data_IF_463638695486
#
_entry.id   IF_463638695486
#
_cell.length_a   1.000
_cell.length_b   1.000
_cell.length_c   1.000
_cell.angle_alpha   90.00
_cell.angle_beta   90.00
_cell.angle_gamma   90.00
#
_symmetry.space_group_name_H-M   'P 1'
#
loop_
_entity.id
_entity.type
_entity.pdbx_description
1 polymer ?
2 non-polymer ?
#
# COMPACT_ATOMS: atom_id res chain seq x y z
N UNK A 1 -20.97 -14.31 7.84
CA UNK A 1 -20.47 -14.16 9.24
C UNK A 1 -19.04 -13.65 9.18
N UNK A 2 -18.61 -12.98 10.24
CA UNK A 2 -17.32 -12.32 10.27
C UNK A 2 -16.15 -13.26 9.95
N UNK A 3 -15.23 -12.81 9.09
CA UNK A 3 -13.98 -13.52 8.81
C UNK A 3 -13.01 -13.60 10.00
N UNK A 4 -12.31 -14.71 10.10
CA UNK A 4 -11.46 -14.97 11.24
C UNK A 4 -10.13 -15.52 10.80
N UNK A 5 -9.08 -14.76 11.03
CA UNK A 5 -7.73 -15.12 10.60
C UNK A 5 -7.23 -16.41 11.26
N UNK A 6 -7.58 -17.56 10.69
CA UNK A 6 -7.29 -18.84 11.33
C UNK A 6 -6.17 -19.65 10.66
N UNK A 7 -5.84 -19.28 9.43
CA UNK A 7 -4.75 -19.94 8.69
C UNK A 7 -3.44 -19.16 8.82
N UNK A 8 -2.38 -19.72 8.27
CA UNK A 8 -1.08 -19.07 8.33
C UNK A 8 -0.62 -18.89 6.90
N UNK A 9 0.56 -18.31 6.69
CA UNK A 9 1.03 -18.02 5.33
C UNK A 9 1.50 -19.29 4.67
N UNK A 10 1.15 -19.47 3.41
CA UNK A 10 1.70 -20.57 2.64
C UNK A 10 3.18 -20.30 2.49
N UNK A 11 3.90 -21.34 2.08
CA UNK A 11 5.29 -21.23 1.68
C UNK A 11 5.43 -20.57 0.33
N UNK A 12 6.21 -19.49 0.33
CA UNK A 12 6.47 -18.68 -0.85
C UNK A 12 7.84 -19.08 -1.40
N UNK A 13 7.85 -19.92 -2.44
CA UNK A 13 9.12 -20.26 -3.11
C UNK A 13 9.32 -19.45 -4.39
N UNK A 14 8.25 -18.81 -4.86
CA UNK A 14 8.32 -17.77 -5.89
C UNK A 14 6.99 -16.99 -6.05
N UNK A 15 6.88 -16.18 -7.11
CA UNK A 15 5.72 -15.32 -7.32
C UNK A 15 5.16 -15.52 -8.72
N UNK A 16 3.83 -15.53 -8.85
CA UNK A 16 3.22 -15.65 -10.16
C UNK A 16 2.39 -14.41 -10.52
N UNK A 17 2.36 -14.02 -11.80
CA UNK A 17 1.52 -12.90 -12.20
C UNK A 17 0.06 -13.17 -11.84
N UNK A 18 -0.51 -12.24 -11.08
CA UNK A 18 -1.89 -12.34 -10.62
C UNK A 18 -2.79 -11.41 -11.41
N UNK A 19 -2.43 -10.13 -11.52
CA UNK A 19 -3.27 -9.17 -12.23
C UNK A 19 -2.49 -8.09 -12.96
N UNK A 20 -3.06 -7.47 -13.99
CA UNK A 20 -2.34 -6.42 -14.73
C UNK A 20 -3.29 -5.71 -15.65
N UNK A 21 -3.43 -4.39 -15.50
CA UNK A 21 -4.48 -3.68 -16.23
C UNK A 21 -4.10 -2.91 -17.49
N UNK A 22 -2.82 -2.58 -17.66
CA UNK A 22 -2.33 -1.90 -18.86
C UNK A 22 -3.13 -0.65 -19.15
N UNK A 23 -3.43 0.10 -18.11
CA UNK A 23 -4.30 1.27 -18.24
C UNK A 23 -3.78 2.42 -19.13
N UNK A 24 -2.52 2.80 -18.94
CA UNK A 24 -1.95 3.94 -19.66
C UNK A 24 -1.77 3.57 -21.14
N UNK A 25 -1.58 2.28 -21.41
CA UNK A 25 -1.48 1.78 -22.78
C UNK A 25 -2.82 1.92 -23.40
N UNK A 26 -3.82 1.37 -22.72
CA UNK A 26 -5.20 1.39 -23.18
C UNK A 26 -5.80 2.81 -23.11
N UNK A 27 -5.26 3.64 -22.24
CA UNK A 27 -5.82 4.96 -22.01
C UNK A 27 -5.35 5.98 -23.04
N UNK A 28 -4.44 5.57 -23.92
CA UNK A 28 -4.04 6.44 -25.02
C UNK A 28 -5.19 6.65 -26.04
N UNK A 29 -6.20 5.78 -26.02
CA UNK A 29 -7.31 5.83 -26.97
C UNK A 29 -8.59 5.14 -26.44
N UNK A 30 -9.00 5.51 -25.23
CA UNK A 30 -10.11 4.92 -24.46
C UNK A 30 -10.39 5.92 -23.37
N UNK A 31 -11.52 5.75 -22.68
CA UNK A 31 -11.88 6.70 -21.64
C UNK A 31 -11.50 6.18 -20.26
N UNK A 32 -10.18 6.13 -20.01
CA UNK A 32 -9.62 5.66 -18.75
C UNK A 32 -9.35 6.87 -17.85
N UNK A 33 -9.59 6.71 -16.55
CA UNK A 33 -9.40 7.78 -15.56
C UNK A 33 -7.95 7.91 -15.06
N UNK A 34 -7.44 9.14 -15.03
CA UNK A 34 -6.18 9.40 -14.32
C UNK A 34 -6.37 9.04 -12.84
N UNK A 35 -5.45 8.26 -12.27
CA UNK A 35 -5.56 7.78 -10.89
C UNK A 35 -4.17 7.77 -10.30
N UNK A 36 -4.06 7.47 -9.01
CA UNK A 36 -2.78 7.06 -8.40
C UNK A 36 -3.08 6.37 -7.08
N UNK A 37 -2.02 6.07 -6.33
CA UNK A 37 -2.15 5.30 -5.10
C UNK A 37 -3.15 4.13 -5.19
N UNK A 38 -2.92 3.16 -6.11
CA UNK A 38 -3.80 2.00 -6.24
C UNK A 38 -3.67 0.99 -5.11
N UNK A 39 -4.55 0.00 -5.14
CA UNK A 39 -4.33 -1.22 -4.40
C UNK A 39 -5.35 -2.24 -4.83
N UNK A 40 -5.24 -3.42 -4.25
CA UNK A 40 -6.17 -4.50 -4.55
C UNK A 40 -6.88 -4.95 -3.25
N UNK A 41 -8.10 -5.44 -3.36
CA UNK A 41 -8.83 -5.80 -2.18
C UNK A 41 -9.89 -6.80 -2.54
N UNK A 42 -10.00 -7.87 -1.74
CA UNK A 42 -10.95 -8.94 -2.01
C UNK A 42 -12.21 -8.91 -1.14
N UNK A 43 -13.35 -9.05 -1.79
CA UNK A 43 -14.58 -9.45 -1.14
C UNK A 43 -14.62 -10.98 -1.04
N UNK A 44 -15.63 -11.52 -0.36
CA UNK A 44 -15.81 -12.97 -0.31
C UNK A 44 -15.97 -13.66 -1.66
N UNK A 45 -16.29 -12.90 -2.69
CA UNK A 45 -16.77 -13.43 -3.95
C UNK A 45 -15.94 -12.90 -5.12
N UNK A 46 -15.24 -11.79 -4.93
CA UNK A 46 -14.40 -11.24 -5.99
C UNK A 46 -13.31 -10.32 -5.48
N UNK A 47 -12.19 -10.28 -6.20
CA UNK A 47 -11.13 -9.33 -5.90
C UNK A 47 -11.09 -8.19 -6.92
N UNK A 48 -10.87 -6.98 -6.43
CA UNK A 48 -10.98 -5.76 -7.24
C UNK A 48 -9.73 -4.90 -7.17
N UNK A 49 -9.59 -4.02 -8.15
CA UNK A 49 -8.59 -2.95 -8.16
C UNK A 49 -9.19 -1.68 -7.50
N UNK A 50 -8.34 -0.84 -6.92
CA UNK A 50 -8.79 0.35 -6.18
C UNK A 50 -7.80 1.48 -6.43
N UNK A 51 -8.30 2.71 -6.47
CA UNK A 51 -7.40 3.85 -6.66
C UNK A 51 -8.11 5.16 -6.40
N UNK A 52 -7.30 6.20 -6.24
CA UNK A 52 -7.82 7.56 -6.17
C UNK A 52 -7.84 8.21 -7.54
N UNK A 53 -9.04 8.34 -8.08
CA UNK A 53 -9.31 9.06 -9.29
C UNK A 53 -8.84 10.49 -9.10
N UNK A 54 -8.48 11.17 -10.19
CA UNK A 54 -8.23 12.62 -10.20
C UNK A 54 -9.37 13.36 -10.90
N UNK A 55 -10.46 12.64 -11.19
CA UNK A 55 -11.64 13.26 -11.78
C UNK A 55 -11.43 13.78 -13.18
N UNK A 56 -10.68 13.03 -14.00
CA UNK A 56 -10.43 13.41 -15.38
C UNK A 56 -9.90 12.18 -16.10
N UNK A 57 -10.02 12.17 -17.43
CA UNK A 57 -9.41 11.14 -18.24
C UNK A 57 -7.98 11.54 -18.57
N UNK A 58 -7.16 10.57 -18.97
CA UNK A 58 -5.75 10.80 -19.24
C UNK A 58 -5.58 11.74 -20.43
N UNK A 59 -6.35 11.53 -21.48
CA UNK A 59 -6.27 12.39 -22.65
C UNK A 59 -7.12 13.65 -22.50
N UNK A 60 -7.94 13.68 -21.45
CA UNK A 60 -8.72 14.85 -21.21
C UNK A 60 -7.80 16.00 -20.90
N UNK A 61 -8.24 17.23 -21.19
CA UNK A 61 -7.41 18.39 -20.97
C UNK A 61 -7.21 18.70 -19.48
N UNK A 62 -8.20 18.34 -18.68
CA UNK A 62 -8.14 18.60 -17.24
C UNK A 62 -7.12 17.71 -16.56
N UNK A 63 -6.39 16.90 -17.33
CA UNK A 63 -5.29 16.11 -16.80
C UNK A 63 -4.00 16.92 -16.56
N UNK A 64 -3.92 18.14 -17.12
CA UNK A 64 -2.77 18.96 -16.83
C UNK A 64 -2.81 19.39 -15.39
N UNK A 65 -1.87 18.89 -14.59
CA UNK A 65 -1.79 19.32 -13.20
C UNK A 65 -2.00 18.20 -12.19
N UNK A 66 -2.31 17.01 -12.70
CA UNK A 66 -2.60 15.90 -11.82
C UNK A 66 -1.36 15.32 -11.16
N UNK A 67 -0.26 16.08 -11.15
CA UNK A 67 0.86 15.73 -10.29
C UNK A 67 0.48 16.01 -8.82
N UNK A 68 -0.63 16.74 -8.67
CA UNK A 68 -1.11 17.21 -7.37
C UNK A 68 -1.92 16.13 -6.64
N UNK A 69 -1.65 16.03 -5.35
CA UNK A 69 -2.21 14.97 -4.51
C UNK A 69 -3.62 15.21 -4.00
N UNK A 70 -3.87 16.40 -3.49
CA UNK A 70 -5.07 16.63 -2.71
C UNK A 70 -5.93 17.67 -3.40
N UNK A 71 -7.14 17.31 -3.81
CA UNK A 71 -8.05 18.26 -4.44
C UNK A 71 -9.50 17.81 -4.30
N UNK A 72 -10.41 18.67 -4.71
CA UNK A 72 -11.85 18.42 -4.62
C UNK A 72 -12.36 17.38 -5.59
N UNK A 73 -11.55 16.96 -6.57
CA UNK A 73 -12.06 16.18 -7.68
C UNK A 73 -11.51 14.79 -7.69
N UNK A 74 -10.95 14.38 -6.55
CA UNK A 74 -10.35 13.06 -6.34
C UNK A 74 -11.39 12.15 -5.65
N UNK A 75 -11.29 10.85 -5.82
CA UNK A 75 -12.25 9.94 -5.21
C UNK A 75 -11.67 8.55 -5.10
N UNK A 76 -12.16 7.75 -4.15
CA UNK A 76 -11.82 6.32 -4.16
C UNK A 76 -12.79 5.60 -5.11
N UNK A 77 -12.24 5.04 -6.20
CA UNK A 77 -12.99 4.20 -7.16
C UNK A 77 -12.40 2.78 -7.16
N UNK A 78 -13.23 1.79 -7.45
CA UNK A 78 -12.77 0.42 -7.69
C UNK A 78 -13.35 -0.11 -9.00
N UNK A 79 -12.74 -1.16 -9.54
CA UNK A 79 -13.17 -1.69 -10.82
C UNK A 79 -12.80 -3.18 -10.90
N UNK A 80 -13.34 -3.92 -11.89
CA UNK A 80 -13.01 -5.33 -12.04
C UNK A 80 -11.54 -5.56 -12.27
N UNK A 81 -11.03 -6.58 -11.58
CA UNK A 81 -9.64 -7.05 -11.69
C UNK A 81 -9.06 -7.13 -13.12
N UNK A 82 -8.04 -6.29 -13.38
CA UNK A 82 -7.23 -6.38 -14.60
C UNK A 82 -7.85 -5.60 -15.76
N UNK A 83 -9.04 -5.04 -15.53
CA UNK A 83 -9.60 -4.00 -16.40
C UNK A 83 -8.83 -2.70 -16.15
N UNK A 84 -8.98 -1.69 -17.04
CA UNK A 84 -8.46 -0.38 -16.70
C UNK A 84 -9.53 0.45 -16.04
N UNK A 85 -9.16 1.34 -15.11
CA UNK A 85 -10.17 2.14 -14.41
C UNK A 85 -10.85 3.13 -15.35
N UNK A 86 -11.93 2.72 -16.00
CA UNK A 86 -12.59 3.57 -17.01
C UNK A 86 -13.76 4.37 -16.42
N UNK A 87 -14.18 5.38 -17.16
CA UNK A 87 -15.29 6.23 -16.75
C UNK A 87 -16.63 5.46 -16.61
N UNK A 88 -16.82 4.46 -17.47
CA UNK A 88 -18.08 3.72 -17.59
C UNK A 88 -18.18 2.46 -16.75
N UNK A 89 -17.09 2.02 -16.13
CA UNK A 89 -17.16 0.80 -15.34
C UNK A 89 -16.72 0.96 -13.89
N UNK A 90 -16.29 2.16 -13.51
CA UNK A 90 -15.71 2.35 -12.22
C UNK A 90 -16.81 2.63 -11.24
N UNK A 91 -16.66 2.11 -10.03
CA UNK A 91 -17.60 2.36 -8.96
C UNK A 91 -16.92 3.28 -7.96
N UNK A 92 -17.62 4.34 -7.58
CA UNK A 92 -17.13 5.25 -6.54
C UNK A 92 -17.48 4.75 -5.13
N UNK A 93 -16.45 4.63 -4.31
CA UNK A 93 -16.60 4.23 -2.92
C UNK A 93 -16.92 5.39 -1.95
N UNK A 94 -16.12 6.45 -2.02
CA UNK A 94 -16.32 7.66 -1.22
C UNK A 94 -15.48 8.80 -1.79
N UNK A 95 -15.68 10.02 -1.32
CA UNK A 95 -14.98 11.20 -1.85
C UNK A 95 -13.80 11.60 -0.98
N UNK A 96 -12.59 11.57 -1.53
CA UNK A 96 -11.43 11.90 -0.74
C UNK A 96 -10.10 11.69 -1.44
N UNK A 97 -9.05 12.25 -0.85
CA UNK A 97 -7.71 12.16 -1.38
C UNK A 97 -6.79 11.29 -0.54
N UNK A 98 -7.38 10.47 0.33
CA UNK A 98 -6.65 9.47 1.12
C UNK A 98 -7.64 8.42 1.60
N UNK A 99 -7.26 7.15 1.56
CA UNK A 99 -8.23 6.07 1.78
C UNK A 99 -7.66 4.73 2.28
N UNK A 100 -8.59 3.86 2.67
CA UNK A 100 -8.32 2.44 2.93
C UNK A 100 -9.66 1.76 2.91
N UNK A 101 -9.64 0.44 2.69
CA UNK A 101 -10.88 -0.32 2.49
C UNK A 101 -10.63 -1.82 2.76
N UNK A 102 -11.60 -2.47 3.41
CA UNK A 102 -11.53 -3.88 3.72
C UNK A 102 -12.94 -4.44 4.01
N UNK A 103 -13.22 -5.61 3.47
CA UNK A 103 -14.38 -6.43 3.81
C UNK A 103 -14.13 -7.14 5.15
N UNK A 104 -15.14 -7.18 6.03
CA UNK A 104 -14.99 -7.88 7.32
C UNK A 104 -15.56 -9.31 7.32
N UNK A 105 -15.97 -9.78 6.15
CA UNK A 105 -16.71 -11.01 6.08
C UNK A 105 -18.19 -10.78 5.84
N UNK A 106 -18.81 -9.87 6.58
CA UNK A 106 -20.22 -9.59 6.37
C UNK A 106 -20.43 -8.57 5.25
N UNK A 107 -19.69 -7.46 5.32
CA UNK A 107 -19.72 -6.44 4.29
C UNK A 107 -18.48 -5.53 4.39
N UNK A 108 -18.38 -4.54 3.50
CA UNK A 108 -17.12 -3.82 3.31
C UNK A 108 -17.16 -2.46 3.98
N UNK A 109 -16.04 -2.09 4.61
CA UNK A 109 -15.82 -0.75 5.17
C UNK A 109 -14.80 0.00 4.32
N UNK A 110 -15.11 1.26 4.04
CA UNK A 110 -14.28 2.11 3.19
C UNK A 110 -14.13 3.46 3.88
N UNK A 111 -12.94 4.03 3.83
CA UNK A 111 -12.67 5.26 4.56
C UNK A 111 -12.01 6.25 3.65
N UNK A 112 -12.61 7.42 3.55
CA UNK A 112 -12.03 8.49 2.74
C UNK A 112 -11.83 9.73 3.60
N UNK A 113 -10.70 10.38 3.37
CA UNK A 113 -10.41 11.68 3.95
C UNK A 113 -10.44 12.78 2.87
N UNK A 114 -11.13 13.86 3.20
CA UNK A 114 -11.07 15.07 2.38
C UNK A 114 -10.83 16.27 3.30
N UNK A 115 -10.61 17.43 2.69
CA UNK A 115 -10.46 18.62 3.48
C UNK A 115 -9.31 19.51 3.06
N UNK A 116 -9.28 20.75 3.56
CA UNK A 116 -8.04 21.50 3.47
C UNK A 116 -7.02 20.90 4.44
N UNK A 117 -5.74 21.15 4.15
CA UNK A 117 -4.65 20.55 4.92
C UNK A 117 -4.81 20.73 6.41
N UNK A 118 -5.47 21.81 6.83
CA UNK A 118 -5.62 22.18 8.25
C UNK A 118 -6.98 21.95 8.87
N UNK A 119 -7.89 21.36 8.10
CA UNK A 119 -9.25 21.14 8.56
C UNK A 119 -9.89 19.91 7.85
N UNK A 120 -9.13 18.81 7.82
CA UNK A 120 -9.54 17.58 7.14
C UNK A 120 -10.41 16.70 8.05
N UNK A 121 -11.09 15.74 7.44
CA UNK A 121 -11.95 14.82 8.20
C UNK A 121 -12.11 13.48 7.50
N UNK A 122 -12.23 12.42 8.29
CA UNK A 122 -12.47 11.09 7.74
C UNK A 122 -13.94 10.73 7.86
N UNK A 123 -14.50 10.18 6.78
CA UNK A 123 -15.82 9.60 6.86
C UNK A 123 -15.70 8.11 6.58
N UNK A 124 -16.11 7.33 7.59
CA UNK A 124 -16.10 5.88 7.56
C UNK A 124 -17.43 5.44 6.97
N UNK A 125 -17.37 4.67 5.91
CA UNK A 125 -18.55 4.17 5.24
C UNK A 125 -18.62 2.70 5.56
N UNK A 126 -19.82 2.16 5.69
CA UNK A 126 -19.94 0.74 5.95
C UNK A 126 -21.19 0.24 5.29
N UNK A 127 -21.02 -0.78 4.45
CA UNK A 127 -22.09 -1.22 3.58
C UNK A 127 -22.68 -0.10 2.70
N UNK A 128 -21.78 0.68 2.10
CA UNK A 128 -22.09 1.79 1.20
C UNK A 128 -22.88 2.97 1.76
N UNK A 129 -23.05 3.05 3.08
CA UNK A 129 -23.58 4.24 3.75
C UNK A 129 -22.58 4.85 4.73
N UNK A 130 -22.52 6.19 4.84
CA UNK A 130 -21.66 6.86 5.84
C UNK A 130 -22.14 6.65 7.27
N UNK A 131 -21.21 6.41 8.19
CA UNK A 131 -21.59 5.98 9.52
C UNK A 131 -20.87 6.78 10.61
N UNK A 132 -19.59 7.04 10.42
CA UNK A 132 -18.75 7.68 11.44
C UNK A 132 -17.77 8.68 10.83
N UNK A 133 -17.52 9.76 11.56
CA UNK A 133 -16.76 10.90 11.08
C UNK A 133 -15.74 11.22 12.15
N UNK A 134 -14.53 11.53 11.71
CA UNK A 134 -13.44 11.94 12.59
C UNK A 134 -12.79 13.18 11.99
N UNK A 135 -12.34 14.09 12.85
CA UNK A 135 -11.74 15.37 12.43
C UNK A 135 -10.23 15.33 12.69
N UNK A 136 -9.47 16.14 11.94
CA UNK A 136 -8.05 16.38 12.25
C UNK A 136 -7.90 16.53 13.74
N UNK A 137 -6.98 15.76 14.32
CA UNK A 137 -6.51 16.02 15.68
C UNK A 137 -5.30 16.89 15.72
N UNK A 138 -4.38 16.68 14.81
CA UNK A 138 -3.15 17.47 14.77
C UNK A 138 -3.26 18.59 13.78
N UNK A 139 -4.29 18.54 12.94
CA UNK A 139 -4.60 19.61 11.99
C UNK A 139 -3.52 19.83 10.93
N UNK A 140 -2.77 18.78 10.61
CA UNK A 140 -1.83 18.84 9.49
C UNK A 140 -1.87 17.56 8.64
N UNK A 141 -2.72 17.60 7.61
CA UNK A 141 -2.95 16.52 6.65
C UNK A 141 -3.20 15.14 7.25
N UNK A 142 -4.36 15.00 7.90
CA UNK A 142 -4.93 13.69 8.27
C UNK A 142 -4.81 12.72 7.10
N UNK A 143 -4.24 11.53 7.34
CA UNK A 143 -3.99 10.58 6.26
C UNK A 143 -3.92 9.11 6.71
N UNK A 144 -4.26 8.18 5.81
CA UNK A 144 -4.27 6.74 6.12
C UNK A 144 -3.30 5.92 5.26
N UNK A 145 -3.64 4.63 5.16
CA UNK A 145 -2.78 3.61 4.61
C UNK A 145 -2.53 3.67 3.11
N UNK A 146 -3.56 4.05 2.34
CA UNK A 146 -3.52 4.02 0.88
C UNK A 146 -3.41 2.59 0.39
N UNK A 147 -3.87 1.66 1.22
CA UNK A 147 -4.02 0.26 0.81
C UNK A 147 -4.96 -0.42 1.81
N UNK A 148 -5.36 -1.67 1.58
CA UNK A 148 -6.45 -2.28 2.35
C UNK A 148 -6.09 -2.54 3.79
N UNK A 149 -7.09 -2.41 4.66
CA UNK A 149 -6.97 -2.81 6.06
C UNK A 149 -7.23 -4.32 6.16
N UNK A 150 -7.33 -4.84 7.38
CA UNK A 150 -7.52 -6.26 7.66
C UNK A 150 -8.46 -6.37 8.88
N UNK A 151 -9.41 -7.30 8.81
CA UNK A 151 -10.32 -7.55 9.93
C UNK A 151 -10.17 -8.94 10.53
N UNK A 152 -10.76 -9.11 11.70
CA UNK A 152 -10.77 -10.37 12.42
C UNK A 152 -11.97 -10.37 13.37
N UNK A 153 -12.91 -11.29 13.15
CA UNK A 153 -14.15 -11.35 13.91
C UNK A 153 -14.79 -9.97 14.08
N UNK A 154 -14.85 -9.24 12.99
CA UNK A 154 -15.58 -8.00 12.98
C UNK A 154 -14.80 -6.78 13.35
N UNK A 155 -13.61 -6.94 13.97
CA UNK A 155 -12.78 -5.77 14.30
C UNK A 155 -11.75 -5.51 13.23
N UNK A 156 -11.76 -4.29 12.69
CA UNK A 156 -10.82 -3.86 11.64
C UNK A 156 -10.10 -2.59 12.07
N UNK A 157 -8.86 -2.68 12.54
CA UNK A 157 -8.01 -1.52 12.88
C UNK A 157 -7.43 -0.78 11.69
N UNK A 158 -7.27 0.54 11.84
CA UNK A 158 -6.73 1.36 10.78
C UNK A 158 -5.75 2.36 11.41
N UNK A 159 -4.59 2.52 10.76
CA UNK A 159 -3.55 3.44 11.22
C UNK A 159 -3.76 4.76 10.45
N UNK A 160 -3.92 5.85 11.19
CA UNK A 160 -3.86 7.20 10.64
C UNK A 160 -2.66 7.96 11.23
N UNK A 161 -2.13 8.90 10.46
CA UNK A 161 -1.16 9.85 10.95
C UNK A 161 -1.74 11.25 10.72
N UNK A 162 -1.57 12.12 11.70
CA UNK A 162 -1.87 13.54 11.55
C UNK A 162 -0.71 14.34 12.11
N UNK A 163 -0.12 15.21 11.29
CA UNK A 163 0.99 16.01 11.73
C UNK A 163 2.03 16.18 10.64
N UNK A 164 3.23 16.60 11.04
CA UNK A 164 4.35 16.82 10.12
C UNK A 164 4.83 15.53 9.44
N UNK A 165 5.43 15.73 8.28
CA UNK A 165 5.91 14.63 7.47
C UNK A 165 7.42 14.58 7.59
N UNK A 166 7.99 15.65 8.10
CA UNK A 166 9.43 15.72 8.24
C UNK A 166 9.79 15.96 9.71
N UNK A 167 9.06 15.28 10.58
CA UNK A 167 9.22 15.50 12.00
C UNK A 167 8.32 14.57 12.79
N UNK A 168 8.32 14.72 14.12
CA UNK A 168 7.32 14.13 15.03
C UNK A 168 5.87 14.42 14.62
N UNK A 169 5.03 13.39 14.63
CA UNK A 169 3.63 13.52 14.21
C UNK A 169 2.77 12.71 15.19
N UNK A 170 1.45 12.75 15.03
CA UNK A 170 0.59 11.97 15.90
C UNK A 170 -0.08 10.88 15.10
N UNK A 171 0.27 9.63 15.39
CA UNK A 171 -0.32 8.46 14.73
C UNK A 171 -1.24 7.74 15.71
N UNK A 172 -2.41 7.33 15.24
CA UNK A 172 -3.37 6.55 16.04
C UNK A 172 -3.76 5.27 15.31
N UNK A 173 -3.93 4.20 16.09
CA UNK A 173 -4.59 2.97 15.63
C UNK A 173 -6.03 3.04 16.14
N UNK A 174 -6.99 3.16 15.21
CA UNK A 174 -8.42 3.05 15.52
C UNK A 174 -8.89 1.62 15.29
N UNK A 175 -9.81 1.15 16.12
CA UNK A 175 -10.32 -0.20 15.97
C UNK A 175 -11.81 -0.06 15.66
N UNK A 176 -12.21 -0.44 14.46
CA UNK A 176 -13.60 -0.32 14.07
C UNK A 176 -14.29 -1.66 14.11
N UNK A 177 -15.55 -1.63 14.51
CA UNK A 177 -16.42 -2.78 14.40
C UNK A 177 -17.75 -2.26 13.88
N UNK A 178 -18.20 -2.81 12.75
CA UNK A 178 -19.45 -2.39 12.08
C UNK A 178 -19.45 -0.91 11.70
N UNK A 179 -18.25 -0.41 11.41
CA UNK A 179 -18.09 0.98 10.99
C UNK A 179 -18.09 1.95 12.15
N UNK A 180 -18.17 1.41 13.37
CA UNK A 180 -18.26 2.25 14.55
C UNK A 180 -16.95 2.15 15.29
N UNK A 181 -16.56 3.21 15.99
CA UNK A 181 -15.31 3.17 16.72
C UNK A 181 -15.47 2.41 18.03
N UNK A 182 -14.60 1.41 18.22
CA UNK A 182 -14.53 0.67 19.47
C UNK A 182 -13.57 1.35 20.44
N UNK A 183 -12.46 1.84 19.91
CA UNK A 183 -11.35 2.30 20.72
C UNK A 183 -10.31 2.87 19.78
N UNK A 184 -9.42 3.70 20.29
CA UNK A 184 -8.23 4.05 19.55
C UNK A 184 -7.08 4.26 20.52
N UNK A 185 -5.85 4.23 20.03
CA UNK A 185 -4.71 4.40 20.88
C UNK A 185 -3.55 5.01 20.11
N UNK A 186 -2.85 5.99 20.73
CA UNK A 186 -1.62 6.56 20.17
C UNK A 186 -0.61 5.48 19.81
N UNK A 187 0.30 5.80 18.90
CA UNK A 187 1.37 4.89 18.50
C UNK A 187 2.29 4.57 19.68
N UNK A 188 2.78 3.34 19.72
CA UNK A 188 3.62 2.87 20.82
C UNK A 188 4.80 2.15 20.21
N UNK A 189 5.78 1.79 21.04
CA UNK A 189 6.92 1.04 20.56
C UNK A 189 8.03 1.99 20.20
N UNK A 190 8.96 1.54 19.35
CA UNK A 190 10.16 2.33 19.07
C UNK A 190 10.18 3.03 17.70
N UNK A 191 9.16 2.81 16.87
CA UNK A 191 9.11 3.46 15.56
C UNK A 191 9.03 4.98 15.74
N UNK A 192 9.74 5.72 14.90
CA UNK A 192 9.91 7.17 15.07
C UNK A 192 8.88 8.00 14.30
N UNK A 193 8.36 7.41 13.23
CA UNK A 193 7.49 8.13 12.31
C UNK A 193 6.84 7.09 11.40
N UNK A 194 5.54 7.26 11.17
CA UNK A 194 4.69 6.23 10.52
C UNK A 194 3.89 6.85 9.37
N UNK A 195 3.91 6.23 8.21
CA UNK A 195 3.08 6.67 7.10
C UNK A 195 2.71 5.47 6.22
N UNK A 196 1.52 5.51 5.65
CA UNK A 196 1.09 4.58 4.59
C UNK A 196 1.41 3.13 4.93
N UNK A 197 0.67 2.53 5.85
CA UNK A 197 0.99 1.18 6.30
C UNK A 197 0.41 0.10 5.39
N UNK A 198 1.22 -0.91 5.12
CA UNK A 198 0.80 -2.03 4.31
C UNK A 198 0.60 -3.21 5.23
N UNK A 199 -0.62 -3.73 5.31
CA UNK A 199 -0.97 -4.69 6.36
C UNK A 199 -1.41 -6.05 5.83
N UNK A 200 -1.12 -7.10 6.59
CA UNK A 200 -1.76 -8.39 6.39
C UNK A 200 -1.99 -9.08 7.73
N UNK A 201 -2.72 -10.17 7.72
CA UNK A 201 -3.05 -10.82 8.97
C UNK A 201 -2.99 -12.32 8.78
N UNK A 202 -2.45 -13.03 9.77
CA UNK A 202 -2.53 -14.48 9.79
C UNK A 202 -2.47 -14.95 11.22
N UNK A 203 -3.08 -16.10 11.47
CA UNK A 203 -3.23 -16.65 12.81
C UNK A 203 -3.60 -15.59 13.85
N UNK A 204 -4.65 -14.82 13.58
CA UNK A 204 -5.17 -13.83 14.51
C UNK A 204 -4.15 -12.81 14.95
N UNK A 205 -3.30 -12.41 14.01
CA UNK A 205 -2.32 -11.36 14.23
C UNK A 205 -2.22 -10.51 12.95
N UNK A 206 -2.13 -9.19 13.11
CA UNK A 206 -2.01 -8.27 11.98
C UNK A 206 -0.66 -7.52 11.92
N UNK A 207 0.02 -7.60 10.78
CA UNK A 207 1.35 -7.02 10.64
C UNK A 207 1.28 -5.94 9.56
N UNK A 208 1.62 -4.70 9.95
CA UNK A 208 1.76 -3.59 8.99
C UNK A 208 3.22 -3.16 8.88
N UNK A 209 3.73 -3.10 7.65
CA UNK A 209 5.04 -2.54 7.34
C UNK A 209 4.76 -1.16 6.76
N UNK A 210 5.26 -0.13 7.44
CA UNK A 210 4.91 1.24 7.14
C UNK A 210 6.10 1.99 6.64
N UNK A 211 5.99 3.31 6.64
CA UNK A 211 6.99 4.19 6.05
C UNK A 211 7.28 5.33 7.03
N UNK A 212 8.53 5.37 7.48
CA UNK A 212 9.11 6.47 8.23
C UNK A 212 9.57 7.55 7.26
N UNK A 213 8.81 8.61 7.11
CA UNK A 213 9.16 9.63 6.13
C UNK A 213 10.32 10.57 6.50
N UNK A 214 10.71 10.70 7.76
CA UNK A 214 11.69 11.75 8.02
C UNK A 214 13.10 11.31 8.33
N UNK A 215 13.30 10.01 8.53
CA UNK A 215 14.58 9.52 9.06
C UNK A 215 15.02 8.17 8.55
N UNK A 216 14.12 7.20 8.70
CA UNK A 216 14.41 5.81 8.38
C UNK A 216 14.49 5.33 6.92
N UNK A 217 15.63 4.70 6.60
CA UNK A 217 15.80 3.97 5.36
C UNK A 217 15.38 2.51 5.53
N UNK A 218 15.37 2.07 6.78
CA UNK A 218 14.78 0.80 7.15
C UNK A 218 13.33 1.07 7.55
N UNK A 219 12.46 0.08 7.37
CA UNK A 219 11.01 0.27 7.53
C UNK A 219 10.46 -0.14 8.88
N UNK A 220 9.65 0.74 9.49
CA UNK A 220 8.97 0.43 10.76
C UNK A 220 7.90 -0.61 10.55
N UNK A 221 7.57 -1.30 11.63
CA UNK A 221 6.56 -2.33 11.60
C UNK A 221 5.65 -2.17 12.81
N UNK A 222 4.35 -2.12 12.54
CA UNK A 222 3.37 -2.21 13.61
C UNK A 222 2.81 -3.64 13.63
N UNK A 223 2.88 -4.32 14.74
CA UNK A 223 2.17 -5.57 14.88
C UNK A 223 0.93 -5.35 15.72
N UNK A 224 -0.20 -5.84 15.25
CA UNK A 224 -1.46 -5.57 15.91
C UNK A 224 -2.15 -6.86 16.33
N UNK A 225 -2.75 -6.81 17.51
CA UNK A 225 -3.52 -7.92 17.99
C UNK A 225 -4.98 -7.50 18.00
N UNK A 226 -5.78 -8.10 17.12
CA UNK A 226 -7.16 -7.67 16.93
C UNK A 226 -8.09 -8.15 18.03
N UNK A 227 -7.68 -9.13 18.82
CA UNK A 227 -8.53 -9.53 19.94
C UNK A 227 -8.35 -8.66 21.20
N UNK A 228 -7.10 -8.40 21.58
CA UNK A 228 -6.84 -7.58 22.76
C UNK A 228 -6.87 -6.09 22.45
N UNK A 229 -6.87 -5.76 21.16
CA UNK A 229 -6.81 -4.39 20.71
C UNK A 229 -5.64 -3.61 21.31
N UNK A 230 -4.44 -4.17 21.22
CA UNK A 230 -3.22 -3.46 21.54
C UNK A 230 -2.26 -3.66 20.39
N UNK A 231 -1.11 -2.97 20.43
CA UNK A 231 -0.13 -3.04 19.36
C UNK A 231 1.28 -2.76 19.87
N UNK A 232 2.25 -2.90 18.98
CA UNK A 232 3.59 -2.39 19.24
C UNK A 232 4.33 -2.20 17.92
N UNK A 233 5.35 -1.34 17.93
CA UNK A 233 6.09 -1.04 16.73
C UNK A 233 7.60 -1.27 16.91
N UNK A 234 8.30 -1.34 15.78
CA UNK A 234 9.72 -1.67 15.76
C UNK A 234 10.23 -1.24 14.40
N UNK A 235 11.50 -1.53 14.13
CA UNK A 235 12.02 -1.53 12.76
C UNK A 235 12.50 -2.93 12.34
N UNK A 236 12.42 -3.19 11.04
CA UNK A 236 13.03 -4.37 10.45
C UNK A 236 14.55 -4.24 10.68
N UNK A 237 15.14 -5.29 11.24
CA UNK A 237 16.53 -5.32 11.68
C UNK A 237 17.53 -5.39 10.54
N UNK A 238 17.17 -6.20 9.54
CA UNK A 238 18.02 -6.50 8.39
C UNK A 238 18.72 -5.26 7.87
N UNK A 239 19.92 -5.42 7.31
CA UNK A 239 20.61 -4.38 6.53
C UNK A 239 20.17 -4.22 5.06
N UNK A 240 19.35 -5.13 4.55
CA UNK A 240 18.80 -4.96 3.21
C UNK A 240 17.72 -3.89 3.33
N UNK A 241 18.13 -2.64 3.15
CA UNK A 241 17.25 -1.49 3.29
C UNK A 241 16.22 -1.46 2.16
N UNK A 242 14.98 -1.15 2.51
CA UNK A 242 13.90 -1.22 1.54
C UNK A 242 13.04 0.03 1.42
N UNK A 243 13.54 1.20 1.79
CA UNK A 243 12.85 2.44 1.40
C UNK A 243 13.54 3.05 0.17
N UNK A 244 13.06 4.21 -0.26
CA UNK A 244 13.61 4.91 -1.41
C UNK A 244 13.17 6.37 -1.35
N UNK A 245 14.14 7.31 -1.44
CA UNK A 245 15.55 6.97 -1.59
C UNK A 245 16.18 6.44 -0.31
N UNK A 246 17.35 5.82 -0.48
CA UNK A 246 18.06 5.14 0.60
C UNK A 246 19.56 5.10 0.27
N UNK A 247 20.41 4.99 1.30
CA UNK A 247 21.82 4.69 1.05
C UNK A 247 21.97 3.24 0.67
N UNK A 248 23.22 2.83 0.47
CA UNK A 248 23.51 1.44 0.20
C UNK A 248 23.42 0.53 1.44
N UNK A 249 23.12 -0.73 1.17
CA UNK A 249 23.01 -1.75 2.20
C UNK A 249 24.32 -1.81 2.97
N UNK A 250 24.31 -1.60 4.30
CA UNK A 250 25.43 -1.94 5.18
C UNK A 250 25.50 -3.45 5.41
N UNK A 251 26.41 -3.88 6.28
CA UNK A 251 26.51 -5.27 6.69
C UNK A 251 25.74 -5.52 7.96
N UNK A 252 25.34 -4.45 8.65
CA UNK A 252 24.59 -4.51 9.90
C UNK A 252 23.56 -3.36 9.96
N UNK A 253 22.38 -3.59 10.53
CA UNK A 253 21.34 -2.57 10.53
C UNK A 253 20.60 -2.43 11.88
N UNK A 254 19.69 -1.46 11.96
CA UNK A 254 19.00 -1.11 13.20
C UNK A 254 17.73 -1.94 13.42
N UNK A 255 17.47 -2.26 14.69
CA UNK A 255 16.23 -2.91 15.10
C UNK A 255 15.26 -1.97 15.76
N UNK A 256 15.76 -0.99 16.50
CA UNK A 256 14.87 -0.07 17.18
C UNK A 256 15.16 1.40 16.93
N UNK A 257 15.76 1.70 15.79
CA UNK A 257 16.09 3.08 15.47
C UNK A 257 16.09 3.21 13.99
N UNK A 258 15.81 4.40 13.46
CA UNK A 258 15.96 4.63 12.02
C UNK A 258 17.41 4.55 11.55
N UNK A 259 17.64 3.84 10.46
CA UNK A 259 18.95 3.86 9.84
C UNK A 259 19.04 5.15 9.03
N UNK A 260 20.06 5.98 9.29
CA UNK A 260 20.18 7.34 8.76
C UNK A 260 20.85 7.42 7.37
N UNK A 261 20.72 8.58 6.72
CA UNK A 261 21.33 8.73 5.41
C UNK A 261 20.51 9.44 4.37
N UNK A 262 19.19 9.29 4.42
CA UNK A 262 18.29 10.20 3.70
C UNK A 262 17.16 10.72 4.59
N UNK A 263 16.83 12.00 4.44
CA UNK A 263 15.85 12.65 5.27
C UNK A 263 14.58 12.96 4.51
N UNK A 264 13.45 12.90 5.21
CA UNK A 264 12.24 13.55 4.73
C UNK A 264 11.84 13.07 3.33
N UNK A 265 11.71 11.75 3.21
CA UNK A 265 11.29 11.12 1.97
C UNK A 265 11.20 9.59 2.07
N UNK A 266 10.34 9.04 1.22
CA UNK A 266 10.20 7.60 1.15
C UNK A 266 9.19 7.25 0.09
N UNK A 267 8.73 6.00 0.12
CA UNK A 267 7.68 5.53 -0.77
C UNK A 267 6.93 4.47 0.03
N UNK A 268 5.70 4.17 -0.37
CA UNK A 268 4.96 3.10 0.25
C UNK A 268 5.56 1.78 -0.18
N UNK A 269 5.65 0.84 0.74
CA UNK A 269 6.19 -0.47 0.46
C UNK A 269 5.56 -1.51 1.36
N UNK A 270 6.11 -2.73 1.38
CA UNK A 270 5.53 -3.77 2.22
C UNK A 270 6.57 -4.85 2.47
N UNK A 271 6.25 -5.80 3.35
CA UNK A 271 6.96 -7.07 3.43
C UNK A 271 6.07 -8.16 4.04
N UNK A 272 6.47 -9.42 3.88
CA UNK A 272 5.82 -10.53 4.55
C UNK A 272 6.86 -11.14 5.45
N UNK A 273 6.59 -11.06 6.75
CA UNK A 273 7.57 -11.34 7.80
C UNK A 273 7.23 -12.66 8.50
N UNK A 274 7.89 -13.74 8.11
CA UNK A 274 7.43 -15.08 8.49
C UNK A 274 8.57 -16.07 8.73
N UNK A 275 9.32 -15.86 9.78
CA UNK A 275 10.48 -16.71 10.05
C UNK A 275 11.46 -16.69 8.90
N UNK A 276 11.85 -17.87 8.45
CA UNK A 276 12.68 -18.01 7.26
C UNK A 276 11.86 -17.73 5.98
N UNK A 277 10.54 -17.76 6.12
CA UNK A 277 9.63 -17.56 4.99
C UNK A 277 9.33 -16.06 4.84
N UNK A 278 10.39 -15.26 4.76
CA UNK A 278 10.27 -13.80 4.76
C UNK A 278 10.72 -13.17 3.44
N UNK A 279 9.86 -12.33 2.88
CA UNK A 279 10.14 -11.69 1.62
C UNK A 279 9.93 -10.20 1.69
N UNK A 280 10.93 -9.44 1.24
CA UNK A 280 10.85 -7.99 1.22
C UNK A 280 10.80 -7.54 -0.24
N UNK A 281 10.06 -6.47 -0.48
CA UNK A 281 10.02 -5.87 -1.81
C UNK A 281 10.78 -4.57 -1.76
N UNK A 282 11.35 -4.16 -2.88
CA UNK A 282 11.98 -2.83 -2.97
C UNK A 282 12.20 -2.37 -4.40
N UNK A 283 12.29 -1.06 -4.59
CA UNK A 283 12.82 -0.51 -5.81
C UNK A 283 14.28 -0.93 -5.88
N UNK A 284 14.72 -1.21 -7.10
CA UNK A 284 16.10 -1.58 -7.38
C UNK A 284 17.00 -0.34 -7.23
N UNK A 285 16.57 0.78 -7.81
CA UNK A 285 17.28 2.02 -7.61
C UNK A 285 17.24 2.46 -6.15
N UNK A 286 18.32 3.07 -5.66
CA UNK A 286 18.32 3.71 -4.34
C UNK A 286 17.96 5.19 -4.43
N UNK A 287 18.10 5.75 -5.63
CA UNK A 287 17.89 7.17 -5.85
C UNK A 287 16.45 7.46 -6.25
N UNK A 288 15.89 6.55 -7.04
CA UNK A 288 14.72 6.83 -7.83
C UNK A 288 13.76 5.68 -7.60
N UNK A 289 12.48 5.90 -7.86
CA UNK A 289 11.48 4.82 -7.83
C UNK A 289 11.58 4.03 -9.15
N UNK A 290 12.66 3.27 -9.29
CA UNK A 290 12.90 2.53 -10.49
C UNK A 290 13.07 1.06 -10.17
N UNK A 291 12.43 0.23 -10.97
CA UNK A 291 12.63 -1.19 -10.84
C UNK A 291 11.91 -1.68 -9.62
N UNK A 292 11.75 -2.99 -9.52
CA UNK A 292 11.18 -3.57 -8.32
C UNK A 292 11.68 -4.98 -8.19
N UNK A 293 11.88 -5.42 -6.96
CA UNK A 293 12.32 -6.77 -6.75
C UNK A 293 11.82 -7.27 -5.44
N UNK A 294 11.77 -8.59 -5.33
CA UNK A 294 11.45 -9.29 -4.08
C UNK A 294 12.72 -9.99 -3.64
N UNK A 295 12.92 -10.09 -2.32
CA UNK A 295 14.13 -10.70 -1.78
C UNK A 295 13.79 -11.59 -0.60
N UNK A 296 14.38 -12.78 -0.56
CA UNK A 296 14.14 -13.69 0.53
C UNK A 296 15.24 -13.49 1.58
N UNK A 297 14.89 -12.88 2.71
CA UNK A 297 15.87 -12.59 3.74
C UNK A 297 15.32 -13.21 4.99
N UNK A 298 15.75 -14.44 5.29
CA UNK A 298 15.25 -15.11 6.50
C UNK A 298 15.48 -14.29 7.78
N UNK A 299 14.45 -14.29 8.62
CA UNK A 299 14.47 -13.58 9.90
C UNK A 299 14.89 -12.11 9.82
N UNK A 300 14.43 -11.43 8.79
CA UNK A 300 14.72 -10.02 8.58
C UNK A 300 14.31 -9.12 9.75
N UNK A 301 13.17 -9.42 10.36
CA UNK A 301 12.60 -8.55 11.41
C UNK A 301 13.52 -8.54 12.61
N UNK A 302 14.15 -9.68 12.90
CA UNK A 302 14.78 -9.91 14.18
C UNK A 302 16.30 -10.00 14.06
N UNK A 303 16.78 -10.44 12.89
CA UNK A 303 18.18 -10.74 12.66
C UNK A 303 18.83 -9.55 11.98
N UNK A 304 19.66 -8.83 12.72
CA UNK A 304 20.18 -7.56 12.26
C UNK A 304 21.38 -7.65 11.31
N UNK A 305 21.70 -8.86 10.86
CA UNK A 305 22.76 -9.09 9.89
C UNK A 305 22.25 -9.84 8.64
N UNK A 306 20.95 -10.13 8.61
CA UNK A 306 20.35 -10.99 7.58
C UNK A 306 20.50 -10.44 6.15
N UNK A 307 20.85 -11.30 5.21
CA UNK A 307 21.12 -10.90 3.82
C UNK A 307 20.50 -11.92 2.84
N UNK A 308 20.27 -11.52 1.57
CA UNK A 308 19.29 -12.31 0.78
C UNK A 308 19.77 -13.74 0.48
N UNK A 309 18.82 -14.69 0.48
CA UNK A 309 19.11 -16.04 0.02
C UNK A 309 18.41 -16.39 -1.30
N UNK A 310 17.46 -15.57 -1.74
CA UNK A 310 16.79 -15.82 -3.01
C UNK A 310 16.04 -14.57 -3.41
N UNK A 311 15.67 -14.44 -4.67
CA UNK A 311 15.13 -13.18 -5.16
C UNK A 311 14.34 -13.30 -6.43
N UNK A 312 13.54 -12.29 -6.73
CA UNK A 312 12.84 -12.25 -7.99
C UNK A 312 12.69 -10.80 -8.40
N UNK A 313 13.18 -10.48 -9.58
CA UNK A 313 12.93 -9.18 -10.21
C UNK A 313 11.52 -9.09 -10.83
N UNK A 314 10.81 -8.03 -10.48
CA UNK A 314 9.43 -7.87 -10.91
C UNK A 314 9.42 -6.82 -12.02
N UNK A 315 10.11 -5.71 -11.81
CA UNK A 315 10.21 -4.64 -12.81
C UNK A 315 11.67 -4.23 -12.98
N UNK A 316 12.13 -4.18 -14.22
CA UNK A 316 13.55 -3.92 -14.50
C UNK A 316 13.92 -2.49 -14.12
N UNK A 317 15.19 -2.29 -13.81
CA UNK A 317 15.62 -1.00 -13.24
C UNK A 317 15.34 0.17 -14.17
N UNK A 318 15.27 -0.14 -15.45
CA UNK A 318 14.99 0.80 -16.52
C UNK A 318 13.52 1.20 -16.57
N UNK A 319 12.68 0.54 -15.78
CA UNK A 319 11.25 0.81 -15.81
C UNK A 319 10.77 1.42 -14.51
N UNK A 320 9.82 2.34 -14.64
CA UNK A 320 9.38 3.13 -13.51
C UNK A 320 8.46 2.30 -12.59
N UNK A 321 8.65 2.42 -11.27
CA UNK A 321 7.76 1.72 -10.35
C UNK A 321 6.98 2.73 -9.50
N UNK A 322 7.02 2.60 -8.18
CA UNK A 322 6.21 3.46 -7.34
C UNK A 322 5.77 2.73 -6.10
N UNK A 323 4.56 3.05 -5.63
CA UNK A 323 4.04 2.50 -4.38
C UNK A 323 3.86 0.98 -4.48
N UNK A 324 3.75 0.32 -3.35
CA UNK A 324 3.44 -1.10 -3.34
C UNK A 324 2.88 -1.47 -1.99
N UNK A 325 2.17 -2.59 -1.92
CA UNK A 325 1.38 -2.89 -0.75
C UNK A 325 0.86 -4.30 -0.79
N UNK A 326 0.43 -4.80 0.36
CA UNK A 326 0.09 -6.21 0.50
C UNK A 326 -1.41 -6.41 0.40
N UNK A 327 -1.82 -7.61 -0.01
CA UNK A 327 -3.20 -8.05 0.15
C UNK A 327 -3.21 -9.55 0.03
N UNK A 328 -4.25 -10.17 0.57
CA UNK A 328 -4.46 -11.61 0.45
C UNK A 328 -5.94 -11.87 0.27
N UNK A 329 -6.27 -12.91 -0.46
CA UNK A 329 -7.65 -13.36 -0.59
C UNK A 329 -8.02 -14.27 0.59
N UNK A 330 -8.53 -13.68 1.65
CA UNK A 330 -8.88 -14.40 2.86
C UNK A 330 -9.99 -15.41 2.73
N UNK A 331 -10.68 -15.43 1.60
CA UNK A 331 -11.79 -16.35 1.38
C UNK A 331 -11.46 -17.37 0.29
N UNK A 332 -10.21 -17.38 -0.15
CA UNK A 332 -9.72 -18.40 -1.05
C UNK A 332 -9.71 -19.81 -0.41
N UNK A 333 -9.83 -20.85 -1.23
CA UNK A 333 -9.80 -22.25 -0.77
C UNK A 333 -8.35 -22.59 -0.39
N UNK A 334 -8.17 -23.53 0.52
CA UNK A 334 -6.81 -23.95 0.83
C UNK A 334 -6.55 -23.85 2.32
N UNK A 335 -5.43 -24.44 2.77
CA UNK A 335 -5.13 -24.52 4.20
C UNK A 335 -4.32 -23.35 4.71
N UNK A 336 -3.80 -22.54 3.78
CA UNK A 336 -2.96 -21.40 4.16
C UNK A 336 -3.31 -20.18 3.33
N UNK A 337 -2.91 -19.02 3.82
CA UNK A 337 -3.08 -17.77 3.11
C UNK A 337 -1.97 -17.57 2.09
N UNK A 338 -2.36 -17.35 0.85
CA UNK A 338 -1.40 -17.17 -0.21
C UNK A 338 -1.10 -15.68 -0.31
N UNK A 339 0.18 -15.30 -0.20
CA UNK A 339 0.57 -13.91 -0.02
C UNK A 339 0.53 -13.22 -1.37
N UNK A 340 -0.06 -12.03 -1.44
CA UNK A 340 -0.02 -11.28 -2.70
C UNK A 340 0.46 -9.87 -2.47
N UNK A 341 0.80 -9.18 -3.55
CA UNK A 341 1.17 -7.78 -3.48
C UNK A 341 0.90 -7.09 -4.81
N UNK A 342 1.01 -5.76 -4.85
CA UNK A 342 0.86 -5.01 -6.09
C UNK A 342 1.95 -3.93 -6.13
N UNK A 343 2.33 -3.53 -7.34
CA UNK A 343 3.21 -2.39 -7.58
C UNK A 343 2.47 -1.38 -8.46
N UNK A 344 2.55 -0.11 -8.07
CA UNK A 344 2.05 1.01 -8.87
C UNK A 344 3.16 1.40 -9.86
N UNK A 345 2.80 1.50 -11.13
CA UNK A 345 3.76 1.86 -12.17
C UNK A 345 3.47 3.28 -12.59
N UNK A 346 4.13 4.26 -11.96
CA UNK A 346 3.86 5.65 -12.27
C UNK A 346 4.44 6.08 -13.62
N UNK A 347 3.63 6.85 -14.34
CA UNK A 347 3.97 7.41 -15.64
C UNK A 347 3.67 8.89 -15.57
N UNK A 348 4.39 9.67 -16.38
CA UNK A 348 4.21 11.12 -16.41
C UNK A 348 5.07 11.90 -15.43
N UNK A 349 4.52 12.96 -14.88
CA UNK A 349 5.33 13.83 -14.04
C UNK A 349 5.51 13.26 -12.63
N UNK A 350 6.74 13.32 -12.10
CA UNK A 350 7.78 14.29 -12.45
C UNK A 350 8.85 13.84 -13.45
N UNK A 351 9.25 12.59 -13.37
CA UNK A 351 10.32 12.03 -14.20
C UNK A 351 10.07 12.11 -15.71
N UNK A 352 8.81 12.11 -16.14
CA UNK A 352 8.53 12.22 -17.55
C UNK A 352 7.84 13.53 -17.84
N UNK A 353 8.67 14.54 -18.06
CA UNK A 353 8.27 15.94 -18.21
C UNK A 353 7.45 16.36 -19.44
N UNK A 354 7.56 15.63 -20.55
CA UNK A 354 6.97 16.06 -21.83
C UNK A 354 5.45 16.01 -21.80
N UNK A 355 4.90 15.40 -20.76
CA UNK A 355 3.47 15.33 -20.60
C UNK A 355 3.17 16.13 -19.38
N UNK A 356 1.91 16.46 -19.21
CA UNK A 356 1.51 17.36 -18.15
C UNK A 356 0.71 16.68 -17.07
N UNK A 357 0.58 15.35 -17.16
CA UNK A 357 -0.19 14.55 -16.22
C UNK A 357 0.69 13.57 -15.44
N UNK A 358 0.06 12.87 -14.52
CA UNK A 358 0.71 11.80 -13.78
C UNK A 358 -0.33 10.71 -13.54
N UNK A 359 -0.07 9.54 -14.09
CA UNK A 359 -0.95 8.41 -13.87
C UNK A 359 -0.11 7.18 -13.56
N UNK A 360 -0.74 6.01 -13.66
CA UNK A 360 -0.09 4.77 -13.31
C UNK A 360 -0.91 3.61 -13.80
N UNK A 361 -0.32 2.43 -13.78
CA UNK A 361 -1.07 1.22 -13.99
C UNK A 361 -0.64 0.28 -12.89
N UNK A 362 -1.21 -0.91 -12.89
CA UNK A 362 -1.00 -1.86 -11.80
C UNK A 362 -0.49 -3.18 -12.35
N UNK A 363 0.51 -3.74 -11.67
CA UNK A 363 0.82 -5.16 -11.76
C UNK A 363 0.60 -5.74 -10.37
N UNK A 364 0.05 -6.93 -10.33
CA UNK A 364 -0.18 -7.62 -9.08
C UNK A 364 0.36 -9.05 -9.20
N UNK A 365 0.97 -9.52 -8.11
CA UNK A 365 1.48 -10.90 -8.03
C UNK A 365 1.00 -11.61 -6.76
N UNK A 366 0.96 -12.95 -6.80
CA UNK A 366 0.81 -13.79 -5.59
C UNK A 366 1.85 -14.90 -5.53
N UNK A 367 2.01 -15.50 -4.35
CA UNK A 367 3.07 -16.48 -4.13
C UNK A 367 2.74 -17.82 -4.75
N UNK A 368 3.77 -18.63 -4.98
CA UNK A 368 3.65 -20.04 -5.34
C UNK A 368 4.63 -20.82 -4.48
N UNK A 369 4.30 -22.07 -4.20
CA UNK A 369 5.21 -22.97 -3.48
C UNK A 369 6.15 -23.60 -4.49
N UNK A 370 5.79 -23.47 -5.76
CA UNK A 370 6.65 -23.83 -6.88
C UNK A 370 7.84 -22.88 -7.00
N UNK A 371 8.76 -23.23 -7.89
CA UNK A 371 9.84 -22.32 -8.27
C UNK A 371 9.66 -21.90 -9.74
N UNK A 372 8.84 -20.88 -9.98
CA UNK A 372 8.45 -20.46 -11.33
C UNK A 372 9.51 -19.55 -11.93
N UNK A 373 9.71 -19.67 -13.24
CA UNK A 373 10.57 -18.75 -13.94
C UNK A 373 10.05 -17.34 -13.81
N UNK A 374 10.88 -16.35 -14.09
CA UNK A 374 10.50 -14.97 -13.86
C UNK A 374 10.45 -14.20 -15.17
N UNK A 375 9.47 -13.31 -15.26
CA UNK A 375 9.43 -12.31 -16.31
C UNK A 375 9.43 -10.93 -15.65
N UNK A 376 9.59 -9.89 -16.43
CA UNK A 376 9.45 -8.53 -15.93
C UNK A 376 8.21 -7.90 -16.55
N UNK A 377 7.56 -7.05 -15.77
CA UNK A 377 6.18 -6.62 -16.03
C UNK A 377 6.10 -5.10 -16.01
N UNK A 378 6.56 -4.47 -17.10
CA UNK A 378 6.59 -3.01 -17.19
C UNK A 378 5.19 -2.47 -17.50
N UNK A 379 4.98 -1.17 -17.30
CA UNK A 379 3.77 -0.52 -17.74
C UNK A 379 3.51 -0.77 -19.24
N UNK A 380 4.52 -0.50 -20.07
CA UNK A 380 4.37 -0.77 -21.48
C UNK A 380 3.72 0.31 -22.32
N UNK A 381 3.36 1.45 -21.73
CA UNK A 381 2.96 2.62 -22.54
C UNK A 381 4.17 3.30 -23.19
N UNK A 382 3.88 4.02 -24.26
CA UNK A 382 4.91 4.66 -25.07
C UNK A 382 4.66 6.16 -25.01
N UNK A 383 5.37 6.83 -24.13
CA UNK A 383 5.06 8.23 -23.80
C UNK A 383 4.99 9.15 -25.03
N UNK A 384 5.53 8.69 -26.14
CA UNK A 384 5.63 9.56 -27.29
C UNK A 384 4.33 9.65 -28.05
N UNK A 385 3.42 8.72 -27.81
CA UNK A 385 2.14 8.73 -28.50
C UNK A 385 1.18 9.74 -27.84
N UNK A 386 1.59 10.29 -26.70
CA UNK A 386 0.77 11.25 -25.99
C UNK A 386 1.11 12.69 -26.39
N UNK A 387 2.04 12.83 -27.34
CA UNK A 387 2.61 14.14 -27.72
C UNK A 387 1.88 14.74 -28.90
X LIG B 1 12.38 7.26 4.82
#
# INVERSE_FOLDING_TARGET
DFNNLTKGLCTINSWHIYGKDNAVRIGEDSDVLVTREPYVSCDPDECRFYALSQGTTIRGKHSNGTIHDRSQYRALISWPLSSPPTVYNSRVECIGWSSTSCHDGKTRMSICISGPNNNASAVIWYNRRPVTEINTWARNILRTQESECVCHNGVCPVVFTDGSATGPAETRIYYFKEGKILKWEPLAGTAKHIEECSCYGERAEITCTCRDNWQGSNRPVIRIDPVAMTHTSQYICSPVLTDNPRPNDPTVGKCNDPYPGNNNNGVKGFSYLDGVNTWLGRTISIASRSGYEMLKVPNALTDDKSKPTQGQTIVLNTDWSGYSGSFMDYWAEGECYRACFYVELIRGRPKEDKVWWTSNSIVSMCSSTEFLGQWDWPDGAKIEYFL
CA CA
#
